data_IF_256438849252
#
_entry.id   IF_256438849252
#
_cell.length_a   1.000
_cell.length_b   1.000
_cell.length_c   1.000
_cell.angle_alpha   90.00
_cell.angle_beta   90.00
_cell.angle_gamma   90.00
#
_symmetry.space_group_name_H-M   'P 1'
#
loop_
_entity.id
_entity.type
_entity.pdbx_description
1 polymer ?
#
# COMPACT_ATOMS: atom_id res chain seq x y z
N UNK A 1 -8.83 31.69 7.00
CA UNK A 1 -8.99 30.61 7.77
C UNK A 1 -7.27 29.88 7.79
N UNK A 2 -6.61 30.16 8.17
CA UNK A 2 -5.14 29.15 7.94
C UNK A 2 -5.53 27.60 8.23
N UNK A 3 -5.09 27.17 7.68
CA UNK A 3 -4.93 25.58 7.64
C UNK A 3 -5.34 25.02 7.86
N UNK A 4 -6.95 24.80 7.23
CA UNK A 4 -7.18 23.60 6.29
C UNK A 4 -6.50 23.28 5.24
N UNK A 5 -5.57 21.68 5.70
CA UNK A 5 -5.07 21.05 5.03
C UNK A 5 -6.28 19.92 3.77
N UNK A 6 -5.82 20.96 2.48
CA UNK A 6 -7.07 19.65 1.52
C UNK A 6 -6.34 18.44 1.96
N UNK A 7 -7.66 18.08 2.79
CA UNK A 7 -7.50 16.31 3.02
C UNK A 7 -7.52 15.64 2.12
N UNK A 8 -7.12 14.60 1.55
CA UNK A 8 -7.14 13.71 0.03
C UNK A 8 -7.36 12.09 0.55
N UNK A 9 -8.00 11.50 -0.34
CA UNK A 9 -7.76 10.04 0.05
C UNK A 9 -6.72 9.75 -0.56
N UNK A 10 -6.13 8.07 -0.46
CA UNK A 10 -4.63 7.33 -1.18
C UNK A 10 -5.19 6.41 -1.08
N UNK A 11 -5.11 5.59 -1.85
CA UNK A 11 -4.86 4.11 -2.42
C UNK A 11 -3.47 3.34 -1.88
N UNK A 12 -3.82 2.05 -1.07
CA UNK A 12 -3.00 0.96 -1.18
C UNK A 12 -3.55 0.05 -2.13
N UNK A 13 -2.43 0.07 -3.13
CA UNK A 13 -3.29 -1.19 -3.98
C UNK A 13 -1.97 -2.36 -4.46
N UNK A 14 -2.83 -3.70 -3.99
CA UNK A 14 -1.86 -4.36 -4.57
C UNK A 14 -1.41 -4.65 -5.85
N UNK A 15 -0.33 -5.60 -6.61
CA UNK A 15 0.09 -5.18 -7.30
C UNK A 15 -0.78 -6.34 -8.55
N UNK A 16 0.17 -7.57 -8.16
CA UNK A 16 -0.14 -9.20 -8.94
C UNK A 16 -1.40 -9.61 -8.61
N UNK A 17 -2.26 -9.81 -9.86
CA UNK A 17 -3.50 -10.14 -10.13
C UNK A 17 -4.82 -8.89 -9.73
N UNK A 18 -4.15 -7.97 -8.94
CA UNK A 18 -5.04 -6.53 -8.70
C UNK A 18 -4.95 -5.49 -9.81
N UNK A 19 -3.34 -4.58 -10.11
CA UNK A 19 -3.59 -3.77 -10.78
C UNK A 19 -2.57 -4.60 -11.98
N UNK A 20 -2.14 -5.64 -11.97
CA UNK A 20 -1.16 -6.13 -13.15
C UNK A 20 -1.51 -7.48 -13.30
N UNK A 21 -1.43 -8.05 -14.29
CA UNK A 21 -1.94 -9.45 -14.92
C UNK A 21 -1.32 -10.03 -15.58
N UNK A 22 -0.77 -11.26 -15.74
CA UNK A 22 0.56 -12.18 -16.44
C UNK A 22 1.50 -11.84 -16.31
N UNK A 23 2.38 -12.23 -16.87
CA UNK A 23 4.00 -11.84 -16.89
C UNK A 23 4.18 -11.34 -17.91
N UNK A 24 5.72 -10.98 -17.53
CA UNK A 24 6.52 -10.01 -18.81
C UNK A 24 6.50 -11.35 -20.08
N UNK A 25 6.89 -11.20 -21.67
CA UNK A 25 6.15 -9.78 -22.04
C UNK A 25 4.61 -9.21 -22.17
N UNK A 26 3.31 -10.71 -21.94
CA UNK A 26 2.69 -10.46 -21.43
C UNK A 26 1.69 -9.71 -20.29
N UNK A 27 2.09 -8.92 -20.34
CA UNK A 27 2.00 -7.93 -19.05
C UNK A 27 0.44 -7.31 -19.34
N UNK A 28 -0.92 -6.90 -19.04
CA UNK A 28 -2.06 -6.43 -18.87
C UNK A 28 -1.99 -5.77 -17.92
N UNK A 29 -2.51 -4.13 -17.82
CA UNK A 29 -2.57 -3.45 -16.65
C UNK A 29 -3.99 -3.15 -16.28
N UNK A 30 -4.68 -3.22 -15.09
CA UNK A 30 -5.97 -2.62 -14.58
C UNK A 30 -6.69 -1.97 -15.17
N UNK A 31 -6.96 -1.33 -16.57
CA UNK A 31 -7.05 0.10 -16.58
C UNK A 31 -8.72 0.42 -16.40
N UNK A 32 -9.49 -0.63 -15.59
CA UNK A 32 -10.77 -0.73 -15.40
C UNK A 32 -10.69 0.14 -13.92
N UNK A 33 -9.70 -0.70 -13.28
CA UNK A 33 -9.87 -0.64 -11.95
C UNK A 33 -8.95 1.31 -11.50
N UNK A 34 -8.38 1.17 -12.89
CA UNK A 34 -7.73 2.30 -12.58
C UNK A 34 -8.52 3.79 -12.85
N UNK A 35 -9.47 3.65 -13.95
CA UNK A 35 -10.14 4.68 -14.74
C UNK A 35 -11.14 4.62 -13.12
N UNK A 36 -11.71 3.86 -12.59
CA UNK A 36 -12.58 4.07 -12.01
C UNK A 36 -12.18 4.51 -10.40
N UNK A 37 -10.84 4.77 -9.96
CA UNK A 37 -10.36 5.43 -8.85
C UNK A 37 -10.22 6.77 -9.15
N UNK A 38 -9.76 7.28 -10.52
CA UNK A 38 -9.62 8.28 -11.32
C UNK A 38 -11.05 9.51 -11.10
N UNK A 39 -11.93 8.52 -11.59
CA UNK A 39 -13.75 9.19 -11.19
C UNK A 39 -13.85 9.05 -9.83
N UNK A 40 -13.14 8.18 -8.82
CA UNK A 40 -13.64 8.48 -7.37
C UNK A 40 -12.77 9.44 -6.80
N UNK A 41 -12.08 10.54 -7.75
CA UNK A 41 -11.20 11.55 -7.50
C UNK A 41 -9.41 10.68 -6.59
N UNK A 42 -9.72 9.33 -6.52
CA UNK A 42 -8.31 9.24 -6.08
C UNK A 42 -7.31 8.96 -7.18
N UNK A 43 -5.84 10.17 -6.32
CA UNK A 43 -5.00 9.69 -7.12
C UNK A 43 -3.54 9.63 -6.84
N UNK A 44 -3.58 9.92 -5.15
CA UNK A 44 -2.25 9.29 -4.56
C UNK A 44 -1.91 8.15 -4.18
N UNK A 45 -1.62 7.22 -4.83
CA UNK A 45 -1.39 5.60 -4.39
C UNK A 45 0.27 5.10 -3.95
N UNK A 46 -0.06 4.32 -3.62
CA UNK A 46 1.27 3.40 -2.99
C UNK A 46 0.66 2.25 -3.40
N UNK A 47 1.79 1.48 -3.94
CA UNK A 47 1.81 -0.09 -4.60
C UNK A 47 2.10 -0.70 -3.49
N UNK A 48 1.39 -1.84 -3.37
CA UNK A 48 1.21 -2.69 -1.98
C UNK A 48 1.70 -4.21 -2.11
N UNK A 49 2.80 -4.82 -2.56
CA UNK A 49 3.03 -5.71 -3.09
C UNK A 49 3.66 -6.81 -2.12
N UNK A 50 3.50 -8.09 -1.86
CA UNK A 50 4.19 -8.99 -1.08
C UNK A 50 5.70 -9.59 -1.62
N UNK A 51 6.28 -8.39 -2.60
CA UNK A 51 7.10 -9.10 -3.36
C UNK A 51 8.17 -9.19 -2.37
N UNK A 52 9.40 -9.84 -3.08
CA UNK A 52 10.72 -9.56 -2.30
C UNK A 52 11.41 -9.18 -3.38
N UNK A 53 12.38 -8.14 -2.84
CA UNK A 53 13.15 -7.06 -3.45
C UNK A 53 13.90 -7.47 -4.19
N UNK A 54 13.79 -7.57 -4.92
CA UNK A 54 15.25 -8.03 -6.55
C UNK A 54 14.89 -7.38 -8.17
N UNK A 55 16.04 -7.48 -8.98
CA UNK A 55 16.34 -6.65 -9.91
C UNK A 55 14.66 -6.96 -10.69
N UNK A 56 14.48 -7.54 -10.94
CA UNK A 56 13.38 -8.18 -12.37
C UNK A 56 12.01 -7.50 -11.69
N UNK A 57 11.82 -7.68 -10.18
CA UNK A 57 10.56 -7.30 -9.27
C UNK A 57 10.40 -5.04 -9.63
N UNK A 58 12.13 -5.16 -9.15
CA UNK A 58 11.69 -3.45 -9.39
C UNK A 58 11.43 -2.75 -10.58
N UNK A 59 12.05 -3.44 -11.50
CA UNK A 59 11.97 -3.10 -12.74
C UNK A 59 10.46 -3.06 -13.62
N UNK A 60 9.50 -4.19 -13.19
CA UNK A 60 8.61 -4.41 -13.36
C UNK A 60 7.50 -3.04 -12.90
N UNK A 61 7.98 -3.33 -11.21
CA UNK A 61 7.11 -2.12 -10.54
C UNK A 61 7.69 -0.50 -10.96
N UNK A 62 8.71 -0.25 -11.24
CA UNK A 62 8.39 1.06 -12.09
C UNK A 62 8.35 1.27 -13.07
N UNK A 63 8.25 0.51 -14.10
CA UNK A 63 7.58 0.53 -15.13
C UNK A 63 6.03 0.40 -15.22
N UNK A 64 5.66 -0.33 -14.07
CA UNK A 64 4.07 -0.16 -13.43
C UNK A 64 3.98 1.42 -13.04
N UNK A 65 4.70 1.78 -12.06
CA UNK A 65 4.47 3.06 -11.37
C UNK A 65 4.57 4.07 -12.72
N UNK A 66 5.76 4.21 -13.50
CA UNK A 66 5.55 5.07 -14.90
C UNK A 66 4.42 5.34 -16.01
N UNK A 67 4.02 4.04 -15.79
CA UNK A 67 2.49 3.61 -16.83
C UNK A 67 1.11 4.48 -15.90
N UNK A 68 1.28 4.21 -14.70
CA UNK A 68 0.23 4.54 -13.85
C UNK A 68 -0.05 6.39 -13.85
N UNK A 69 1.55 6.88 -13.41
CA UNK A 69 1.86 8.07 -13.82
C UNK A 69 1.95 8.84 -15.04
N UNK A 70 1.86 7.96 -16.20
CA UNK A 70 1.25 8.92 -17.24
C UNK A 70 -0.15 8.74 -16.99
N UNK A 71 -1.12 8.58 -16.60
CA UNK A 71 -2.77 8.21 -16.33
C UNK A 71 -2.78 9.09 -15.04
N UNK A 72 -2.26 9.78 -14.94
CA UNK A 72 -2.59 11.40 -13.69
C UNK A 72 -2.48 10.56 -12.43
N UNK A 73 -1.76 9.67 -11.86
CA UNK A 73 -1.69 9.25 -10.40
C UNK A 73 -0.05 10.10 -10.13
N UNK A 74 -0.29 9.98 -8.98
CA UNK A 74 0.94 10.45 -8.09
C UNK A 74 0.85 9.07 -7.46
N UNK A 75 2.46 7.98 -7.96
CA UNK A 75 2.85 7.00 -7.36
C UNK A 75 3.52 7.37 -6.12
N UNK A 76 3.58 7.22 -4.76
CA UNK A 76 4.45 7.70 -3.45
C UNK A 76 5.68 6.87 -3.45
N UNK A 77 5.11 5.60 -3.79
CA UNK A 77 6.14 4.12 -3.47
C UNK A 77 5.90 2.99 -3.80
N UNK A 78 6.71 2.33 -3.51
CA UNK A 78 5.81 0.65 -3.17
C UNK A 78 6.38 0.38 -1.81
N UNK A 79 5.31 -0.43 -0.64
CA UNK A 79 5.66 -1.02 0.21
C UNK A 79 5.41 -2.53 -0.19
N UNK A 80 6.83 -3.07 0.79
CA UNK A 80 7.19 -4.69 0.49
C UNK A 80 6.63 -4.91 2.57
N UNK A 81 6.96 -6.58 2.57
CA UNK A 81 7.14 -6.87 3.51
C UNK A 81 8.70 -6.62 4.12
N UNK A 82 9.50 -6.26 3.58
CA UNK A 82 10.85 -5.99 3.53
C UNK A 82 10.89 -4.99 4.68
N UNK A 83 10.09 -3.87 3.96
CA UNK A 83 10.21 -2.53 5.25
C UNK A 83 9.90 -2.84 6.46
N UNK A 84 8.90 -3.82 7.20
CA UNK A 84 8.89 -3.87 8.20
C UNK A 84 10.36 -3.79 9.31
N UNK A 85 10.97 -4.77 8.87
CA UNK A 85 12.61 -4.92 8.85
C UNK A 85 13.82 -4.37 8.72
N UNK A 86 13.33 -3.55 7.93
CA UNK A 86 14.48 -2.96 7.04
C UNK A 86 15.62 -2.45 7.91
N UNK A 87 14.72 -1.56 8.82
CA UNK A 87 16.28 -0.72 9.49
C UNK A 87 17.09 -1.61 10.43
N UNK A 88 16.83 -2.83 10.31
CA UNK A 88 17.71 -4.15 11.25
C UNK A 88 19.00 -4.22 10.60
N UNK A 89 19.95 -4.66 11.06
CA UNK A 89 20.83 -5.28 10.33
C UNK A 89 20.85 -6.67 9.92
N UNK A 90 21.10 -7.10 8.74
CA UNK A 90 21.28 -8.21 8.50
C UNK A 90 21.82 -9.26 9.07
N UNK A 91 22.78 -9.29 9.71
CA UNK A 91 23.30 -10.31 10.50
C UNK A 91 22.75 -10.77 11.81
N UNK A 92 22.14 -9.67 12.61
CA UNK A 92 21.00 -9.75 13.63
C UNK A 92 20.21 -10.84 13.01
N UNK A 93 19.54 -10.36 11.52
CA UNK A 93 18.45 -11.16 11.53
C UNK A 93 18.81 -12.77 11.03
N UNK A 94 20.19 -13.02 9.79
CA UNK A 94 20.39 -14.11 9.98
C UNK A 94 20.96 -14.90 11.50
N UNK A 95 21.46 -14.34 12.22
CA UNK A 95 21.81 -15.09 13.30
C UNK A 95 20.18 -15.20 14.11
N UNK A 96 19.46 -14.43 13.82
CA UNK A 96 17.93 -15.34 14.29
C UNK A 96 17.45 -16.00 13.73
N UNK A 97 17.67 -16.16 12.04
CA UNK A 97 17.02 -17.26 11.52
C UNK A 97 18.03 -18.59 11.53
N UNK A 98 19.17 -18.38 12.09
CA UNK A 98 20.25 -19.41 12.03
C UNK A 98 19.51 -21.24 13.15
N UNK A 99 18.82 -19.98 14.06
CA UNK A 99 18.06 -21.21 15.28
C UNK A 99 17.21 -21.84 14.63
N UNK A 100 16.48 -21.59 13.40
CA UNK A 100 15.68 -22.50 12.42
C UNK A 100 15.90 -23.15 11.58
N UNK A 101 15.79 -24.85 11.96
CA UNK A 101 15.90 -25.47 10.65
C UNK A 101 13.83 -26.38 10.08
N UNK A 102 13.38 -25.30 11.00
CA UNK A 102 11.75 -25.23 10.63
C UNK A 102 11.48 -24.29 11.37
N UNK A 103 10.10 -23.65 11.44
CA UNK A 103 9.47 -22.91 11.88
C UNK A 103 8.95 -23.28 13.18
N UNK A 104 9.33 -22.63 14.31
CA UNK A 104 9.11 -23.43 15.97
C UNK A 104 8.75 -21.85 16.76
N UNK A 105 7.30 -21.77 16.90
CA UNK A 105 6.42 -20.77 17.26
C UNK A 105 7.18 -20.19 18.81
N UNK A 106 7.76 -21.52 19.71
CA UNK A 106 7.87 -21.55 21.03
C UNK A 106 9.29 -20.96 21.17
N UNK A 107 9.86 -21.35 20.16
CA UNK A 107 11.61 -20.88 19.95
C UNK A 107 11.45 -19.61 19.65
N UNK A 108 10.64 -18.95 18.78
CA UNK A 108 10.47 -17.53 18.40
C UNK A 108 10.22 -16.82 19.54
N UNK A 109 9.41 -17.09 20.19
CA UNK A 109 8.82 -15.99 21.68
C UNK A 109 9.76 -16.72 22.43
N UNK A 110 10.82 -17.78 22.16
CA UNK A 110 11.80 -17.78 23.21
C UNK A 110 13.18 -16.94 23.33
N UNK A 111 13.62 -16.40 21.45
CA UNK A 111 14.48 -16.19 21.34
C UNK A 111 14.24 -14.37 21.16
N UNK A 112 12.79 -13.92 21.17
CA UNK A 112 12.50 -12.76 20.73
C UNK A 112 12.53 -12.21 22.70
N UNK A 113 12.90 -13.17 23.27
CA UNK A 113 12.54 -12.23 25.02
C UNK A 113 14.38 -11.97 25.38
N UNK A 114 15.42 -12.63 24.49
CA UNK A 114 16.46 -12.37 24.65
C UNK A 114 17.00 -10.86 24.39
N UNK A 115 18.04 -10.41 25.15
CA UNK A 115 18.50 -9.01 24.86
C UNK A 115 18.84 -9.02 23.19
N UNK A 116 19.63 -9.56 22.66
CA UNK A 116 20.46 -10.19 21.55
C UNK A 116 19.53 -10.16 20.59
N UNK A 117 18.12 -10.17 20.64
CA UNK A 117 17.11 -10.41 19.49
C UNK A 117 16.05 -9.98 19.53
N UNK A 118 15.82 -8.82 21.15
CA UNK A 118 14.61 -7.80 21.16
C UNK A 118 14.46 -6.90 20.73
N UNK A 119 15.48 -6.20 19.84
CA UNK A 119 15.46 -5.73 18.95
C UNK A 119 14.47 -5.80 17.41
N UNK A 120 13.98 -7.56 17.04
CA UNK A 120 13.09 -7.62 15.98
C UNK A 120 11.52 -7.66 17.07
N UNK A 121 11.38 -7.06 18.35
CA UNK A 121 10.37 -7.02 18.59
C UNK A 121 9.95 -5.19 18.19
N UNK A 122 10.46 -4.26 17.70
CA UNK A 122 10.19 -3.55 17.48
C UNK A 122 10.20 -2.76 15.90
N UNK A 123 9.19 -4.24 15.22
CA UNK A 123 9.23 -4.57 13.63
C UNK A 123 8.86 -3.12 12.69
N UNK A 124 7.88 -2.10 13.62
CA UNK A 124 7.33 -1.26 12.80
C UNK A 124 8.11 -0.07 13.16
N UNK A 125 9.14 0.03 13.21
CA UNK A 125 10.07 1.19 13.35
C UNK A 125 10.84 1.87 12.21
N UNK A 126 10.42 1.13 10.79
CA UNK A 126 10.96 1.14 9.36
C UNK A 126 9.69 2.64 8.91
N UNK A 127 10.75 3.05 7.48
CA UNK A 127 9.78 4.25 7.10
C UNK A 127 8.84 3.44 5.93
N UNK A 128 7.60 3.16 5.61
CA UNK A 128 7.09 2.41 4.30
C UNK A 128 7.75 2.90 2.66
N UNK A 129 8.16 1.63 2.23
CA UNK A 129 8.66 1.87 0.78
C UNK A 129 10.15 2.05 0.97
N UNK A 130 10.58 1.78 1.82
CA UNK A 130 12.49 2.58 1.85
C UNK A 130 13.01 1.56 1.42
N UNK A 131 12.74 0.45 1.33
CA UNK A 131 13.04 -1.26 0.94
C UNK A 131 13.44 -0.96 -0.71
N UNK A 132 12.14 -0.52 -1.14
CA UNK A 132 11.90 -0.22 -2.41
C UNK A 132 13.11 0.70 -3.27
N UNK A 133 12.67 1.68 -2.62
CA UNK A 133 13.46 3.30 -2.69
C UNK A 133 15.00 3.25 -2.72
N UNK A 134 15.60 2.04 -1.99
CA UNK A 134 16.67 2.23 -1.70
C UNK A 134 17.26 0.85 -3.18
N UNK A 135 16.51 0.13 -3.41
CA UNK A 135 16.66 -0.68 -4.68
C UNK A 135 16.61 0.39 -5.85
N UNK A 136 15.55 0.50 -6.51
CA UNK A 136 15.56 1.78 -7.30
C UNK A 136 17.20 2.36 -7.74
N UNK A 137 17.31 2.96 -6.09
CA UNK A 137 18.18 4.47 -6.21
C UNK A 137 20.04 3.71 -6.14
N UNK A 138 20.23 2.68 -6.15
CA UNK A 138 21.29 1.49 -5.84
C UNK A 138 21.35 0.36 -6.64
N UNK A 139 20.99 0.31 -7.84
CA UNK A 139 20.99 -1.27 -8.71
C UNK A 139 22.19 -2.01 -8.70
N UNK A 140 23.52 -1.19 -8.60
CA UNK A 140 24.32 -2.08 -8.47
C UNK A 140 24.55 -2.57 -6.83
N UNK A 141 24.11 -2.66 -6.21
CA UNK A 141 23.76 -3.25 -4.51
C UNK A 141 22.96 -3.97 -4.78
N UNK A 142 22.14 -4.32 -5.62
CA UNK A 142 21.01 -5.66 -6.12
C UNK A 142 20.99 -6.62 -5.31
N UNK A 143 22.45 -7.86 -5.01
CA UNK A 143 22.39 -8.60 -4.82
C UNK A 143 22.57 -8.53 -3.38
N UNK A 144 22.75 -7.45 -2.35
CA UNK A 144 22.88 -7.18 -1.08
C UNK A 144 21.30 -6.71 -0.78
N UNK A 145 20.92 -5.86 -1.60
CA UNK A 145 19.68 -5.55 -1.10
C UNK A 145 18.53 -6.91 -1.32
N UNK A 146 18.89 -7.94 -2.10
CA UNK A 146 18.40 -9.05 -2.11
C UNK A 146 17.94 -10.17 -0.80
N UNK A 147 19.30 -10.16 -0.81
CA UNK A 147 19.93 -10.70 0.60
C UNK A 147 18.80 -10.47 1.95
N UNK A 148 19.08 -9.49 1.96
CA UNK A 148 18.35 -8.04 2.78
C UNK A 148 16.94 -8.17 3.15
N UNK A 149 16.30 -8.39 1.96
CA UNK A 149 15.34 -8.59 1.74
C UNK A 149 14.60 -9.73 1.94
N UNK A 150 15.48 -10.58 1.79
CA UNK A 150 14.72 -12.22 2.01
C UNK A 150 14.82 -12.58 3.69
N UNK A 151 16.06 -11.66 4.15
CA UNK A 151 16.15 -12.18 5.62
C UNK A 151 15.26 -11.61 6.33
N UNK A 152 14.88 -10.07 5.94
CA UNK A 152 13.45 -9.72 6.70
C UNK A 152 12.17 -10.28 6.19
N UNK A 153 11.97 -10.46 5.52
CA UNK A 153 10.76 -11.46 4.77
C UNK A 153 10.53 -12.61 5.74
N UNK A 154 12.01 -13.57 5.87
CA UNK A 154 12.15 -14.33 6.98
C UNK A 154 11.92 -14.41 8.30
N UNK A 155 12.32 -12.99 8.56
CA UNK A 155 12.09 -12.70 10.32
C UNK A 155 10.50 -12.49 10.42
N UNK A 156 9.94 -11.85 9.37
CA UNK A 156 8.32 -11.90 9.72
C UNK A 156 7.77 -12.73 9.00
N UNK A 157 7.93 -14.12 8.38
CA UNK A 157 7.20 -15.28 8.28
C UNK A 157 7.02 -15.94 9.86
N UNK A 158 8.23 -15.94 10.68
CA UNK A 158 8.52 -16.45 11.90
C UNK A 158 7.51 -15.76 13.23
N UNK A 159 8.07 -14.32 13.38
CA UNK A 159 7.49 -13.29 14.11
C UNK A 159 5.81 -13.53 13.76
N UNK A 160 5.42 -13.33 12.83
CA UNK A 160 4.03 -13.42 11.75
C UNK A 160 3.38 -14.75 12.69
N UNK A 161 3.76 -15.91 12.68
CA UNK A 161 3.45 -17.34 12.94
C UNK A 161 3.25 -17.49 14.77
N UNK A 162 4.30 -16.72 15.54
CA UNK A 162 4.71 -16.79 16.86
C UNK A 162 3.70 -16.05 17.25
N UNK A 163 3.36 -14.94 16.47
CA UNK A 163 2.18 -13.50 17.39
C UNK A 163 1.14 -13.35 17.26
N UNK A 164 0.66 -14.57 16.13
CA UNK A 164 -0.32 -14.50 15.70
C UNK A 164 -1.46 -13.24 15.28
N UNK A 165 -1.07 -11.99 15.44
CA UNK A 165 -1.36 -10.91 15.31
C UNK A 165 -2.71 -10.64 14.16
N UNK A 166 -1.84 -10.77 12.83
CA UNK A 166 -2.43 -10.60 11.67
C UNK A 166 -2.30 -11.80 10.64
N UNK A 167 -3.28 -12.34 10.06
CA UNK A 167 -3.60 -13.46 9.30
C UNK A 167 -2.74 -13.33 7.94
N UNK A 168 -2.19 -12.46 7.37
CA UNK A 168 -1.74 -11.84 6.47
C UNK A 168 -0.25 -10.79 6.85
N UNK A 169 0.98 -10.62 5.83
CA UNK A 169 1.77 -9.80 6.35
C UNK A 169 1.20 -7.99 5.65
N UNK A 170 0.01 -8.35 4.77
CA UNK A 170 -0.76 -7.15 4.53
C UNK A 170 -1.04 -6.27 6.00
N UNK A 171 -1.31 -6.99 7.01
CA UNK A 171 -2.02 -6.41 7.89
C UNK A 171 -0.80 -5.61 8.60
N UNK A 172 0.24 -6.28 8.73
CA UNK A 172 1.64 -5.83 9.17
C UNK A 172 2.54 -4.82 8.53
N UNK A 173 2.41 -4.83 7.01
CA UNK A 173 2.36 -3.11 5.73
C UNK A 173 1.43 -2.16 6.20
N UNK A 174 0.24 -2.32 6.29
CA UNK A 174 -0.79 -1.80 6.94
C UNK A 174 -0.43 -0.62 7.99
N UNK A 175 -0.05 -1.42 8.88
CA UNK A 175 -0.09 -0.94 10.22
C UNK A 175 1.21 0.07 10.47
N UNK A 176 2.14 -0.52 9.70
CA UNK A 176 3.61 0.39 9.34
C UNK A 176 2.68 1.22 8.57
N UNK A 177 2.36 1.49 7.67
CA UNK A 177 1.53 2.75 6.99
C UNK A 177 0.82 3.46 7.72
N UNK A 178 0.05 2.97 8.52
CA UNK A 178 -0.67 3.92 9.41
C UNK A 178 0.21 4.43 10.71
N UNK A 179 1.69 3.98 11.21
CA UNK A 179 2.26 4.54 11.96
C UNK A 179 2.63 5.62 11.29
N UNK A 180 3.43 6.20 9.85
CA UNK A 180 3.55 7.30 9.16
C UNK A 180 2.51 7.71 8.50
N UNK A 181 1.65 7.37 8.38
CA UNK A 181 0.63 7.86 7.70
C UNK A 181 0.51 9.51 7.73
N UNK A 182 0.45 10.21 6.67
CA UNK A 182 0.74 11.69 6.10
C UNK A 182 -0.49 12.10 7.00
N UNK A 183 -0.48 13.13 7.72
CA UNK A 183 -1.53 14.39 8.01
C UNK A 183 -2.64 14.83 7.08
N UNK A 184 -2.56 15.01 5.55
CA UNK A 184 -3.27 15.66 4.66
C UNK A 184 -4.02 13.74 4.38
N UNK A 185 -3.51 12.60 5.21
CA UNK A 185 -4.86 11.43 4.60
C UNK A 185 -6.38 11.72 5.00
N UNK A 186 -7.47 11.96 4.11
CA UNK A 186 -8.57 11.65 5.16
C UNK A 186 -9.00 10.16 4.87
N UNK A 187 -8.89 9.36 3.81
CA UNK A 187 -8.75 7.80 3.96
C UNK A 187 -8.29 7.15 3.30
N UNK A 188 -8.44 5.88 3.64
CA UNK A 188 -7.43 5.14 3.04
C UNK A 188 -8.20 4.14 1.96
N UNK A 189 -8.12 3.88 0.89
CA UNK A 189 -8.62 3.04 0.16
C UNK A 189 -7.30 1.64 -0.17
N UNK A 190 -7.89 0.86 0.17
CA UNK A 190 -7.36 -0.54 0.02
C UNK A 190 -8.21 -1.91 -1.13
N UNK A 191 -7.28 -2.11 -1.74
CA UNK A 191 -7.33 -2.66 -3.25
C UNK A 191 -6.80 -4.18 -3.42
N UNK A 192 -6.98 -5.51 -3.32
CA UNK A 192 -6.76 -6.50 -3.15
C UNK A 192 -7.26 -7.82 -3.78
N UNK A 193 -6.49 -8.87 -4.42
CA UNK A 193 -7.32 -9.53 -4.86
C UNK A 193 -7.77 -10.66 -3.82
N UNK A 194 -6.82 -10.82 -2.63
CA UNK A 194 -7.16 -12.19 -1.94
C UNK A 194 -8.01 -11.72 -0.31
N UNK A 195 -9.28 -12.26 -0.12
CA UNK A 195 -10.33 -12.13 0.94
C UNK A 195 -9.01 -12.13 2.36
N UNK A 196 -8.24 -12.95 2.39
CA UNK A 196 -7.03 -12.96 3.80
C UNK A 196 -6.58 -11.65 3.93
N UNK A 197 -6.11 -11.28 2.61
CA UNK A 197 -5.45 -9.70 2.60
C UNK A 197 -6.12 -8.51 3.41
N UNK A 198 -7.48 -8.71 2.36
CA UNK A 198 -8.58 -8.14 2.72
C UNK A 198 -9.04 -8.13 4.64
N UNK A 199 -9.13 -9.01 4.84
CA UNK A 199 -9.52 -9.55 6.22
C UNK A 199 -8.40 -8.75 7.09
N UNK A 200 -7.10 -9.29 6.85
CA UNK A 200 -5.70 -8.64 7.31
C UNK A 200 -5.58 -7.45 7.91
N UNK A 201 -6.17 -6.68 6.91
CA UNK A 201 -5.70 -5.36 6.73
C UNK A 201 -7.26 -4.61 7.85
N UNK A 202 -8.07 -5.08 7.49
CA UNK A 202 -9.45 -4.34 8.50
C UNK A 202 -9.16 -4.59 9.85
N UNK A 203 -8.28 -6.15 9.51
CA UNK A 203 -8.26 -6.56 11.15
C UNK A 203 -7.19 -5.40 12.08
N UNK A 204 -5.91 -5.44 11.22
CA UNK A 204 -5.17 -4.03 11.46
C UNK A 204 -5.96 -2.43 12.08
N UNK A 205 -7.05 -2.26 11.24
CA UNK A 205 -7.69 -1.35 11.16
C UNK A 205 -8.46 -1.36 12.42
N UNK A 206 -8.60 -2.33 12.92
CA UNK A 206 -9.42 -2.50 14.27
C UNK A 206 -9.05 -1.45 15.68
N UNK A 207 -7.54 -1.59 15.38
CA UNK A 207 -6.73 -0.49 16.32
C UNK A 207 -6.75 0.56 16.30
N UNK A 208 -6.13 0.93 14.72
CA UNK A 208 -6.18 2.13 14.50
C UNK A 208 -7.28 3.20 14.25
N UNK A 209 -8.68 2.67 13.87
CA UNK A 209 -10.16 3.41 13.63
C UNK A 209 -9.69 4.47 12.81
N UNK A 210 -8.83 4.26 11.46
CA UNK A 210 -8.45 4.95 10.43
C UNK A 210 -9.82 4.64 9.39
N UNK A 211 -10.59 5.86 8.26
CA UNK A 211 -11.37 5.53 7.43
C UNK A 211 -10.56 4.88 6.49
N UNK A 212 -10.87 3.62 6.56
CA UNK A 212 -10.55 2.43 5.58
C UNK A 212 -11.78 2.43 4.94
N UNK A 213 -11.51 2.08 3.49
CA UNK A 213 -12.58 1.55 2.21
C UNK A 213 -11.57 0.60 1.45
N UNK A 214 -12.22 -1.09 1.76
CA UNK A 214 -11.19 -2.30 1.47
C UNK A 214 -12.25 -2.85 0.16
N UNK A 215 -11.91 -3.04 -1.13
CA UNK A 215 -12.14 -3.98 -1.85
C UNK A 215 -11.51 -4.96 -2.48
N UNK A 216 -12.18 -6.10 -2.70
CA UNK A 216 -11.62 -7.10 -2.72
C UNK A 216 -12.18 -7.43 -4.60
N UNK A 217 -10.66 -7.60 -4.84
CA UNK A 217 -10.69 -7.66 -7.16
C UNK A 217 -11.14 -9.23 -7.09
N UNK A 218 -12.03 -9.60 -7.11
CA UNK A 218 -12.50 -11.05 -7.42
C UNK A 218 -13.77 -11.28 -7.52
N UNK A 219 -14.52 -11.56 -8.77
CA UNK A 219 -15.91 -12.25 -8.34
C UNK A 219 -16.14 -13.87 -7.73
N UNK A 220 -16.91 -14.18 -7.57
CA UNK A 220 -17.34 -15.35 -7.37
C UNK A 220 -17.30 -16.41 -7.80
N UNK A 221 -16.19 -16.37 -9.16
CA UNK A 221 -15.91 -17.45 -10.17
C UNK A 221 -14.35 -17.58 -9.70
N UNK A 222 -13.26 -16.39 -8.70
CA UNK A 222 -12.07 -16.06 -8.80
C UNK A 222 -11.09 -15.96 -9.87
N UNK A 223 -12.46 -14.71 -10.72
CA UNK A 223 -11.36 -13.90 -11.63
C UNK A 223 -11.13 -12.68 -11.27
N UNK A 224 -10.06 -12.10 -11.89
CA UNK A 224 -9.53 -11.08 -11.47
C UNK A 224 -9.44 -9.73 -11.89
N UNK A 225 -9.44 -10.19 -13.10
CA UNK A 225 -10.16 -8.96 -14.69
C UNK A 225 -11.22 -8.90 -14.49
N UNK A 226 -11.57 -8.00 -13.76
CA UNK A 226 -12.90 -7.51 -13.93
C UNK A 226 -13.35 -6.51 -14.39
N UNK A 227 -14.61 -6.45 -15.16
CA UNK A 227 -15.36 -5.26 -15.93
C UNK A 227 -15.32 -3.91 -15.53
N UNK A 228 -15.38 -2.87 -16.01
CA UNK A 228 -15.79 -1.80 -15.54
C UNK A 228 -17.01 -1.70 -14.70
N UNK A 229 -17.93 -2.22 -14.74
CA UNK A 229 -19.44 -1.89 -14.39
C UNK A 229 -18.78 -2.93 -12.60
N UNK A 230 -17.70 -3.56 -12.62
CA UNK A 230 -17.42 -4.06 -11.03
C UNK A 230 -16.84 -2.84 -9.92
N UNK A 231 -16.11 -2.09 -10.57
CA UNK A 231 -15.54 -0.91 -10.14
C UNK A 231 -16.31 0.06 -9.86
N UNK A 232 -17.10 0.64 -11.49
CA UNK A 232 -18.06 1.41 -10.94
C UNK A 232 -19.10 1.18 -9.65
N UNK A 233 -19.81 0.14 -10.07
CA UNK A 233 -20.22 -0.28 -8.64
C UNK A 233 -19.77 -0.10 -7.03
N UNK A 234 -18.64 -0.80 -7.10
CA UNK A 234 -17.70 -1.26 -5.97
C UNK A 234 -17.49 0.71 -5.55
N UNK A 235 -17.07 1.42 -6.44
CA UNK A 235 -16.77 2.69 -5.98
C UNK A 235 -17.66 4.03 -6.11
N UNK A 236 -18.82 3.30 -6.49
CA UNK A 236 -20.49 4.22 -6.41
C UNK A 236 -20.08 5.29 -5.38
N UNK A 237 -20.02 5.39 -3.89
CA UNK A 237 -20.12 6.37 -3.12
C UNK A 237 -19.22 7.26 -3.04
N UNK A 238 -17.82 6.65 -3.87
CA UNK A 238 -16.73 7.97 -3.81
C UNK A 238 -16.99 8.55 -5.14
N UNK A 239 -17.21 7.98 -5.85
CA UNK A 239 -17.35 8.99 -7.27
C UNK A 239 -18.40 9.72 -7.16
N UNK A 240 -19.95 9.10 -6.49
CA UNK A 240 -20.85 10.32 -6.12
C UNK A 240 -20.35 11.32 -5.42
N UNK A 241 -19.88 11.08 -4.01
CA UNK A 241 -19.16 12.22 -3.36
C UNK A 241 -18.13 13.21 -4.13
N UNK A 242 -17.56 12.73 -5.05
CA UNK A 242 -16.24 13.62 -5.63
C UNK A 242 -16.88 14.32 -6.61
N UNK A 243 -17.79 13.82 -7.48
CA UNK A 243 -18.88 14.41 -8.38
C UNK A 243 -19.53 15.85 -7.88
N UNK A 244 -20.34 15.04 -6.60
CA UNK A 244 -20.89 15.97 -5.81
C UNK A 244 -19.45 17.24 -5.38
N UNK A 245 -19.04 17.06 -5.12
CA UNK A 245 -17.82 18.35 -4.84
C UNK A 245 -17.82 18.85 -5.59
N UNK A 246 -17.19 18.15 -6.50
CA UNK A 246 -16.72 19.39 -7.93
C UNK A 246 -17.98 20.28 -8.67
N UNK A 247 -19.29 19.92 -8.50
CA UNK A 247 -20.38 20.24 -8.89
C UNK A 247 -20.80 21.62 -7.80
N UNK A 248 -20.26 21.32 -6.54
CA UNK A 248 -20.26 22.63 -5.37
C UNK A 248 -19.51 23.46 -5.90
N UNK A 249 -18.45 23.36 -6.28
CA UNK A 249 -16.88 23.86 -6.40
C UNK A 249 -17.32 24.68 -7.50
N UNK A 250 -18.11 24.41 -8.24
CA UNK A 250 -17.66 25.29 -9.64
C UNK A 250 -19.14 26.14 -9.15
N UNK A 251 -20.41 25.68 -8.60
CA UNK A 251 -21.48 26.53 -8.38
C UNK A 251 -20.98 28.08 -7.15
N UNK A 252 -20.01 27.43 -6.48
CA UNK A 252 -19.63 28.19 -5.66
C UNK A 252 -18.80 29.92 -6.29
N UNK A 253 -17.52 29.08 -7.16
CA UNK A 253 -16.66 30.03 -8.72
C UNK A 253 -17.67 31.00 -9.44
N UNK A 254 -18.95 30.28 -9.54
CA UNK A 254 -19.80 31.15 -10.46
C UNK A 254 -20.72 32.29 -9.66
N UNK A 255 -20.98 31.52 -8.56
CA UNK A 255 -21.49 32.77 -7.44
C UNK A 255 -20.55 33.57 -7.27
N UNK A 256 -19.40 33.41 -6.88
CA UNK A 256 -18.13 34.51 -6.93
C UNK A 256 -18.03 35.67 -7.89
N UNK A 257 -18.40 35.05 -8.88
CA UNK A 257 -17.59 36.16 -10.62
C UNK A 257 -18.91 36.38 -10.92
N UNK A 258 -20.07 36.19 -10.30
CA UNK A 258 -21.49 36.91 -10.83
C UNK A 258 -21.37 37.84 -9.66
N UNK A 259 -20.91 37.98 -8.68
CA UNK A 259 -20.94 38.69 -7.12
C UNK A 259 -19.92 40.28 -7.78
N UNK A 260 -18.78 39.74 -8.12
CA UNK A 260 -17.38 40.44 -8.43
C UNK A 260 -17.62 41.13 -9.56
N UNK A 261 -18.79 41.05 -10.96
CA UNK A 261 -19.50 41.53 -12.00
C UNK A 261 -20.49 42.50 -11.55
N UNK A 262 -21.29 42.12 -10.69
CA UNK A 262 -22.34 42.94 -10.05
C UNK A 262 -21.43 44.58 -9.39
N UNK A 263 -20.21 44.32 -8.48
CA UNK A 263 -19.66 45.81 -7.78
C UNK A 263 -19.04 46.37 -8.53
N UNK A 264 -18.48 45.90 -9.83
CA UNK A 264 -17.90 47.06 -11.04
C UNK A 264 -18.95 47.68 -11.55
N UNK A 265 -20.10 47.63 -11.71
CA UNK A 265 -21.32 49.24 -12.15
C UNK A 265 -21.49 49.72 -11.28
N UNK A 266 -21.38 49.56 -10.14
CA UNK A 266 -21.79 50.33 -8.70
C UNK A 266 -21.07 51.58 -8.55
#
# INVERSE_FOLDING_TARGET
MPGSTNKRDIALLDVDNTVLFGAAPNTTYNDNLLNALLEAGVRDIYLFTSMTINEEGVMERQTLANYMESKGFKVHGVITPSDIFWHLDQELMEGFLSHFKRPDNSLTKTLLEQDQYSAINFAIESQPGVAFALALNNPESMARITAHSQAANSVLGLVKKANDEYLTEKGHMYALFIKHKPEWVNRIIFVDDANDNISAVEKANEKYKCRLFAVLNRDKQNACELPASFYQESFASLIGNHRLRQLLASYCDAKQNNSRQSSSFS
#
